data_IF_040583612838
#
_entry.id   IF_040583612838
#
_cell.length_a   1.000
_cell.length_b   1.000
_cell.length_c   1.000
_cell.angle_alpha   90.00
_cell.angle_beta   90.00
_cell.angle_gamma   90.00
#
_symmetry.space_group_name_H-M   'P 1'
#
loop_
_entity.id
_entity.type
_entity.pdbx_description
1 polymer ?
#
# COMPACT_ATOMS: atom_id res chain seq x y z
N UNK A 1 5.77 17.79 -6.09
CA UNK A 1 4.61 17.14 -5.47
C UNK A 1 4.83 17.41 -3.66
N UNK A 2 4.50 17.89 -2.65
CA UNK A 2 4.45 18.05 -1.75
C UNK A 2 3.97 16.58 -0.91
N UNK A 3 4.22 16.04 -0.17
CA UNK A 3 3.49 14.84 0.35
C UNK A 3 2.13 15.59 0.91
N UNK A 4 0.99 14.69 1.13
CA UNK A 4 -0.65 14.82 1.76
C UNK A 4 -0.25 15.01 3.21
N UNK A 5 -0.74 15.77 3.43
CA UNK A 5 -0.53 15.93 5.10
C UNK A 5 -0.93 14.22 5.37
N UNK A 6 -1.88 13.40 5.36
CA UNK A 6 -2.09 12.08 5.48
C UNK A 6 -1.00 11.34 5.38
N UNK A 7 0.39 11.19 4.23
CA UNK A 7 1.16 10.17 3.84
C UNK A 7 1.96 10.72 5.49
N UNK A 8 2.65 12.23 5.87
CA UNK A 8 2.77 12.33 6.62
C UNK A 8 2.61 12.28 8.19
N UNK A 9 1.64 12.13 8.47
CA UNK A 9 0.85 11.43 9.38
C UNK A 9 0.73 9.63 9.99
N UNK A 10 0.90 9.36 8.28
CA UNK A 10 0.47 7.86 8.29
C UNK A 10 1.96 7.61 8.85
N UNK A 11 3.19 7.51 8.20
CA UNK A 11 4.54 7.75 8.77
C UNK A 11 4.95 8.18 10.13
N UNK A 12 4.58 9.45 10.60
CA UNK A 12 4.73 9.53 12.12
C UNK A 12 3.71 8.64 12.96
N UNK A 13 2.44 8.48 12.62
CA UNK A 13 2.25 6.81 13.42
C UNK A 13 2.84 5.83 13.44
N UNK A 14 3.40 5.33 11.88
CA UNK A 14 4.34 4.39 11.84
C UNK A 14 5.39 4.36 13.21
N UNK A 15 6.02 5.05 13.37
CA UNK A 15 6.93 5.82 14.31
C UNK A 15 6.39 5.55 15.50
N UNK A 16 5.29 6.47 15.79
CA UNK A 16 4.63 5.88 17.29
C UNK A 16 4.55 4.89 17.54
N UNK A 17 4.15 3.41 16.64
CA UNK A 17 3.66 2.34 17.13
C UNK A 17 5.11 1.58 17.29
N UNK A 18 5.89 1.71 16.07
CA UNK A 18 6.94 1.03 16.23
C UNK A 18 8.06 1.50 17.45
N UNK A 19 7.61 2.38 18.16
CA UNK A 19 8.34 3.19 19.14
C UNK A 19 8.34 2.68 20.80
N UNK A 20 6.74 2.26 20.95
CA UNK A 20 5.57 1.92 21.86
C UNK A 20 5.95 0.95 22.22
N UNK A 21 6.75 0.69 23.42
CA UNK A 21 6.96 -0.74 24.42
C UNK A 21 5.75 -1.48 24.89
N UNK A 22 4.87 -0.85 24.77
CA UNK A 22 3.43 -1.33 25.81
C UNK A 22 2.50 -2.60 24.18
N UNK A 23 3.07 -1.74 23.20
CA UNK A 23 2.20 -3.19 22.26
C UNK A 23 3.15 -4.60 21.95
N UNK A 24 3.78 -4.42 23.04
CA UNK A 24 3.77 -5.86 23.56
C UNK A 24 2.93 -6.91 24.08
N UNK A 25 2.22 -6.89 23.32
CA UNK A 25 0.77 -7.85 24.15
C UNK A 25 1.29 -9.16 24.76
N UNK A 26 1.31 -8.85 25.72
CA UNK A 26 1.52 -10.04 27.29
C UNK A 26 0.16 -10.88 27.17
N UNK A 27 -0.36 -10.96 26.20
CA UNK A 27 -1.59 -12.07 25.51
C UNK A 27 -0.42 -13.41 25.28
N UNK A 28 0.05 -14.40 26.40
CA UNK A 28 0.18 -15.89 26.21
C UNK A 28 1.60 -15.63 26.36
N UNK A 29 2.63 -15.09 26.37
CA UNK A 29 3.83 -16.30 27.37
C UNK A 29 3.36 -16.44 28.71
N UNK A 30 2.75 -17.20 28.97
CA UNK A 30 2.54 -18.04 30.74
C UNK A 30 3.93 -19.05 30.64
N UNK A 31 5.18 -18.42 30.13
CA UNK A 31 6.51 -19.68 30.35
C UNK A 31 7.03 -18.93 30.74
N UNK A 32 7.36 -19.10 32.17
CA UNK A 32 8.76 -18.31 33.10
C UNK A 32 9.75 -18.08 32.15
N UNK A 33 10.02 -16.44 31.57
CA UNK A 33 10.74 -16.13 30.97
C UNK A 33 11.25 -14.86 32.00
N UNK A 34 12.46 -15.18 32.80
CA UNK A 34 12.87 -14.38 33.52
C UNK A 34 13.51 -13.27 33.13
N UNK A 35 13.75 -13.21 31.93
CA UNK A 35 14.63 -12.60 31.09
C UNK A 35 14.03 -11.13 30.30
N UNK A 36 14.25 -9.82 30.52
CA UNK A 36 13.18 -8.94 29.62
C UNK A 36 13.36 -9.46 27.95
N UNK A 37 12.14 -9.86 27.53
CA UNK A 37 12.35 -10.30 25.82
C UNK A 37 12.90 -9.21 25.29
N UNK A 38 14.25 -8.58 24.78
CA UNK A 38 14.42 -7.46 24.06
C UNK A 38 14.36 -7.36 23.02
N UNK A 39 13.80 -8.53 22.10
CA UNK A 39 13.44 -8.43 20.56
C UNK A 39 11.91 -7.63 20.40
N UNK A 40 11.85 -6.47 19.49
CA UNK A 40 11.21 -5.78 19.29
C UNK A 40 10.21 -6.84 18.43
N UNK A 41 8.49 -6.66 18.10
CA UNK A 41 8.09 -7.53 17.31
C UNK A 41 8.00 -7.05 15.33
N UNK A 42 8.18 -7.97 14.68
CA UNK A 42 8.09 -7.68 13.32
C UNK A 42 6.80 -6.69 12.82
N UNK A 43 7.04 -5.83 11.96
CA UNK A 43 5.81 -4.99 11.46
C UNK A 43 5.32 -5.74 10.18
N UNK A 44 3.97 -6.03 9.86
CA UNK A 44 3.38 -5.79 8.57
C UNK A 44 2.42 -4.70 8.12
N UNK A 45 2.63 -4.36 7.68
CA UNK A 45 2.08 -2.95 7.30
C UNK A 45 0.73 -3.29 5.96
N UNK A 46 -0.68 -2.93 6.12
CA UNK A 46 -1.33 -3.27 4.83
C UNK A 46 -2.55 -2.05 5.17
N UNK A 47 -3.10 -2.08 4.17
CA UNK A 47 -4.13 -0.74 3.42
C UNK A 47 -4.84 -1.22 2.07
N UNK A 48 -5.81 -1.07 1.60
CA UNK A 48 -6.63 -0.69 1.01
C UNK A 48 -7.07 0.12 0.49
N UNK A 49 -7.17 0.82 -0.76
CA UNK A 49 -7.42 1.87 -1.60
C UNK A 49 -6.30 3.07 -0.99
N UNK A 50 -6.63 4.25 -0.61
CA UNK A 50 -5.98 5.14 -0.21
C UNK A 50 -4.88 4.69 1.07
N UNK A 51 -5.46 3.90 1.75
CA UNK A 51 -5.27 2.91 2.52
C UNK A 51 -4.32 2.67 2.44
N UNK A 52 -3.94 1.85 1.19
CA UNK A 52 -2.59 1.16 0.55
C UNK A 52 -1.62 2.30 0.19
N UNK A 53 -1.89 3.18 -0.29
CA UNK A 53 -0.93 4.42 -0.76
C UNK A 53 -0.39 4.93 0.57
N UNK A 54 -0.94 5.14 1.31
CA UNK A 54 -1.05 5.43 2.85
C UNK A 54 0.14 4.11 3.13
N UNK A 55 -0.14 3.33 3.55
CA UNK A 55 0.79 1.87 3.80
C UNK A 55 2.09 2.25 3.58
N UNK A 56 2.25 2.44 1.95
CA UNK A 56 3.61 1.84 1.20
C UNK A 56 4.55 3.34 1.71
N UNK A 57 3.53 4.38 1.42
CA UNK A 57 4.31 6.07 2.05
C UNK A 57 4.96 5.84 3.53
N UNK A 58 4.02 5.33 4.07
CA UNK A 58 4.02 5.04 5.77
C UNK A 58 5.77 4.38 5.69
N UNK A 59 5.82 3.36 5.43
CA UNK A 59 6.95 1.90 5.24
C UNK A 59 7.87 2.71 4.78
N UNK A 60 7.67 3.93 3.96
CA UNK A 60 8.66 4.55 3.14
C UNK A 60 9.80 5.40 3.61
N UNK A 61 8.82 6.01 4.22
CA UNK A 61 9.42 7.36 4.94
C UNK A 61 9.53 7.49 6.53
N UNK A 62 8.70 6.11 7.43
CA UNK A 62 9.41 6.34 8.51
C UNK A 62 10.47 6.30 9.05
N UNK A 63 10.75 6.22 10.37
CA UNK A 63 12.69 6.44 10.57
C UNK A 63 13.37 5.10 10.15
N UNK A 64 14.16 4.90 10.18
CA UNK A 64 15.15 3.79 9.82
C UNK A 64 15.08 2.58 10.84
N UNK A 65 14.90 2.74 12.12
CA UNK A 65 14.22 1.83 12.69
C UNK A 65 13.06 1.31 12.78
N UNK A 66 12.29 1.79 12.57
CA UNK A 66 10.72 1.32 12.23
C UNK A 66 11.07 0.37 11.09
N UNK A 67 11.72 1.33 9.59
CA UNK A 67 11.53 0.43 8.28
C UNK A 67 12.47 -0.73 8.62
N UNK A 68 13.42 -1.20 9.46
CA UNK A 68 14.26 -2.24 9.47
C UNK A 68 13.06 -3.55 10.09
N UNK A 69 12.11 -3.19 10.85
CA UNK A 69 11.38 -4.06 11.72
C UNK A 69 10.19 -4.24 10.47
N UNK A 70 9.96 -3.60 9.18
CA UNK A 70 9.07 -3.91 8.55
C UNK A 70 9.29 -5.54 7.26
N UNK A 71 8.94 -6.05 7.97
CA UNK A 71 8.85 -7.59 6.90
C UNK A 71 8.39 -6.95 5.76
N UNK A 72 6.89 -7.15 5.74
CA UNK A 72 6.43 -6.94 4.35
C UNK A 72 5.13 -5.97 4.80
N UNK A 73 4.83 -5.16 3.34
CA UNK A 73 4.17 -4.07 3.12
C UNK A 73 2.66 -4.67 2.30
N UNK A 74 1.83 -4.54 2.17
CA UNK A 74 0.28 -4.89 1.27
C UNK A 74 -0.45 -4.16 0.90
N UNK A 75 -0.25 -4.00 0.32
CA UNK A 75 -0.84 -2.92 -1.09
C UNK A 75 -2.24 -3.37 -2.05
N UNK A 76 -3.66 -3.02 -1.24
CA UNK A 76 -4.86 -3.76 -1.48
C UNK A 76 -5.40 -2.82 -2.84
N UNK A 77 -5.75 -2.90 -3.76
CA UNK A 77 -5.72 -1.44 -5.11
C UNK A 77 -5.44 -0.03 -4.73
N UNK A 78 -4.26 0.27 -3.94
CA UNK A 78 -4.27 1.90 -3.98
C UNK A 78 -3.35 2.23 -4.93
N UNK A 79 -3.70 3.48 -4.96
CA UNK A 79 -2.92 4.50 -5.62
C UNK A 79 -1.29 4.11 -6.01
N UNK A 80 -0.13 4.47 -6.82
CA UNK A 80 0.96 4.41 -6.78
C UNK A 80 1.50 6.07 -6.60
N UNK A 81 2.83 6.62 -6.76
CA UNK A 81 3.25 7.57 -6.86
C UNK A 81 4.19 7.87 -7.81
N UNK A 82 4.22 9.37 -7.79
CA UNK A 82 4.42 10.16 -8.62
C UNK A 82 6.32 9.61 -8.81
N UNK A 83 7.31 9.85 -9.89
CA UNK A 83 8.53 9.35 -10.33
C UNK A 83 9.67 10.24 -8.80
N UNK A 84 9.09 11.23 -8.70
CA UNK A 84 9.68 11.69 -7.72
C UNK A 84 9.70 10.93 -6.65
N UNK A 85 8.71 10.52 -6.01
CA UNK A 85 8.64 9.38 -4.73
C UNK A 85 9.79 7.99 -5.06
N UNK A 86 8.97 8.02 -5.91
CA UNK A 86 9.44 6.58 -7.08
C UNK A 86 10.84 5.90 -7.00
N UNK A 87 11.55 7.47 -7.50
CA UNK A 87 13.00 7.39 -7.29
C UNK A 87 13.86 7.88 -5.79
N UNK A 88 13.29 8.11 -5.07
CA UNK A 88 13.44 8.23 -3.38
C UNK A 88 14.45 6.86 -2.76
N UNK A 89 15.18 6.75 -2.56
CA UNK A 89 15.91 5.86 -1.59
C UNK A 89 15.53 4.96 -0.82
N UNK A 90 14.60 5.54 0.17
CA UNK A 90 13.52 5.21 1.05
C UNK A 90 12.60 4.41 0.50
N UNK A 91 11.94 4.90 -0.31
CA UNK A 91 11.12 3.93 -1.63
C UNK A 91 11.41 2.67 -1.74
N UNK A 92 12.55 2.89 -2.71
CA UNK A 92 13.37 1.50 -3.44
C UNK A 92 13.85 0.58 -2.32
N UNK A 93 14.27 0.51 -1.00
CA UNK A 93 14.28 -0.30 0.13
C UNK A 93 13.21 -0.79 0.58
N UNK A 94 12.02 -0.39 0.60
CA UNK A 94 10.56 -1.19 0.82
C UNK A 94 10.41 -1.66 -0.31
N UNK A 95 10.43 -1.60 -1.54
CA UNK A 95 9.63 -1.47 -2.82
C UNK A 95 9.82 -3.53 -3.01
N UNK A 96 10.98 -4.46 -2.72
CA UNK A 96 11.20 -5.39 -2.49
C UNK A 96 10.41 -6.56 -1.35
N UNK A 97 9.85 -5.44 -0.48
CA UNK A 97 9.18 -5.61 0.42
C UNK A 97 7.80 -5.66 0.57
N UNK A 98 7.26 -4.92 -0.43
CA UNK A 98 5.65 -4.26 -0.91
C UNK A 98 5.44 -5.48 -1.98
N UNK A 99 4.07 -5.83 -1.72
CA UNK A 99 3.45 -6.80 -2.37
C UNK A 99 1.70 -5.62 -3.06
N UNK A 100 1.71 -5.35 -4.67
CA UNK A 100 0.02 -4.86 -4.42
C UNK A 100 -0.31 -5.84 -5.58
N UNK A 101 -1.99 -5.53 -4.91
CA UNK A 101 -2.35 -6.65 -5.58
C UNK A 101 -3.84 -5.67 -6.14
N UNK A 102 -4.29 -5.40 -7.21
CA UNK A 102 -4.95 -5.15 -8.23
C UNK A 102 -6.24 -6.39 -9.02
N UNK A 103 -7.34 -6.05 -8.87
CA UNK A 103 -8.36 -6.39 -9.50
C UNK A 103 -8.15 -6.15 -11.02
N UNK A 104 -8.83 -7.27 -11.93
CA UNK A 104 -8.10 -7.70 -13.68
C UNK A 104 -8.44 -6.64 -14.08
N UNK A 105 -9.52 -5.03 -13.62
CA UNK A 105 -9.99 -4.65 -14.30
C UNK A 105 -9.56 -3.11 -13.28
N UNK A 106 -8.28 -3.29 -12.44
CA UNK A 106 -8.52 -2.01 -11.83
C UNK A 106 -8.56 -0.75 -12.49
N UNK A 107 -8.98 0.05 -11.95
CA UNK A 107 -8.54 1.48 -12.22
C UNK A 107 -8.00 2.63 -11.34
N UNK A 108 -7.70 2.32 -10.07
CA UNK A 108 -7.68 2.90 -8.53
C UNK A 108 -6.01 2.62 -8.36
N UNK A 109 -6.06 1.01 -8.30
CA UNK A 109 -4.32 0.43 -8.03
C UNK A 109 -3.34 0.92 -9.45
N UNK A 110 -3.91 1.25 -10.37
CA UNK A 110 -3.03 1.67 -11.70
C UNK A 110 -2.96 3.01 -11.73
N UNK A 111 -3.79 3.97 -11.08
CA UNK A 111 -3.24 5.05 -11.19
C UNK A 111 -1.70 5.59 -10.57
N UNK A 112 -1.07 6.52 -11.16
CA UNK A 112 0.58 6.76 -11.06
C UNK A 112 1.33 5.70 -11.23
N UNK A 113 2.76 5.59 -10.49
CA UNK A 113 3.85 4.35 -10.72
C UNK A 113 4.01 3.98 -9.50
N UNK A 114 3.97 2.58 -9.89
CA UNK A 114 4.24 1.69 -9.42
C UNK A 114 5.83 0.43 -9.98
N UNK A 115 6.67 0.55 -8.65
CA UNK A 115 7.93 -0.38 -9.17
C UNK A 115 7.95 -1.41 -8.19
N UNK A 116 6.87 -1.87 -7.21
CA UNK A 116 6.86 -3.05 -6.68
C UNK A 116 6.13 -4.09 -7.77
N UNK A 117 6.63 -5.38 -7.23
CA UNK A 117 5.77 -6.53 -8.07
C UNK A 117 4.45 -6.11 -7.80
N UNK A 118 3.57 -6.46 -8.51
CA UNK A 118 1.77 -6.55 -8.58
C UNK A 118 1.24 -8.01 -9.01
N UNK A 119 0.20 -8.14 -7.89
CA UNK A 119 -0.35 -9.38 -8.30
C UNK A 119 -2.27 -9.19 -9.15
N UNK A 120 -2.66 -9.99 -9.93
CA UNK A 120 -3.63 -9.77 -10.50
C UNK A 120 -4.63 -10.55 -9.59
N UNK A 121 -6.09 -10.23 -9.34
CA UNK A 121 -6.82 -10.87 -8.30
C UNK A 121 -8.10 -10.92 -9.17
N UNK A 122 -9.03 -11.74 -9.11
CA UNK A 122 -9.90 -12.63 -10.01
C UNK A 122 -11.48 -11.97 -9.38
N UNK A 123 -12.44 -10.60 -9.46
CA UNK A 123 -13.09 -10.46 -9.19
C UNK A 123 -14.38 -10.65 -9.53
N UNK A 124 -15.43 -10.69 -8.96
CA UNK A 124 -16.98 -10.96 -9.34
C UNK A 124 -17.53 -9.91 -10.03
N UNK A 125 -16.81 -8.94 -9.76
CA UNK A 125 -17.75 -7.19 -10.17
C UNK A 125 -16.82 -7.11 -11.42
N UNK A 126 -17.69 -5.90 -12.30
CA UNK A 126 -16.33 -5.59 -13.14
C UNK A 126 -16.54 -3.87 -12.83
N UNK A 127 -15.50 -3.33 -13.60
CA UNK A 127 -15.52 -1.78 -13.60
C UNK A 127 -14.87 -1.34 -12.37
N UNK A 128 -15.04 -0.68 -11.95
CA UNK A 128 -15.15 0.67 -10.42
C UNK A 128 -15.39 -0.58 -9.88
N UNK A 129 -16.03 -1.09 -9.85
CA UNK A 129 -16.83 -1.96 -8.56
C UNK A 129 -15.95 -3.50 -7.89
N UNK A 130 -15.46 -3.46 -8.73
CA UNK A 130 -13.86 -4.38 -8.67
C UNK A 130 -12.83 -3.45 -7.36
N UNK A 131 -13.29 -2.56 -7.40
CA UNK A 131 -12.07 -1.77 -5.95
C UNK A 131 -12.69 -2.22 -4.69
N UNK A 132 -14.04 -2.75 -4.73
CA UNK A 132 -14.78 -3.35 -3.72
C UNK A 132 -13.85 -4.88 -3.46
N UNK A 133 -13.10 -4.85 -2.27
CA UNK A 133 -12.19 -6.08 -1.59
C UNK A 133 -13.18 -7.38 -1.47
N UNK A 134 -14.49 -7.04 -1.10
CA UNK A 134 -15.38 -8.09 -0.65
C UNK A 134 -15.77 -8.92 -2.36
N UNK A 135 -15.84 -8.14 -3.37
CA UNK A 135 -15.93 -8.83 -4.80
C UNK A 135 -14.71 -9.84 -4.91
N UNK A 136 -13.35 -10.00 -4.73
CA UNK A 136 -12.41 -10.86 -4.95
C UNK A 136 -12.37 -12.16 -4.57
N UNK A 137 -12.32 -12.68 -5.33
CA UNK A 137 -12.44 -14.22 -5.36
C UNK A 137 -11.51 -15.34 -4.72
N UNK A 138 -11.98 -16.06 -3.58
CA UNK A 138 -11.21 -16.26 -2.66
C UNK A 138 -10.68 -17.88 -2.87
N UNK A 139 -9.21 -18.37 -3.24
CA UNK A 139 -9.29 -19.78 -3.29
C UNK A 139 -8.94 -20.28 -1.98
N UNK A 140 -9.48 -21.32 -1.45
CA UNK A 140 -8.76 -22.21 -0.13
C UNK A 140 -8.15 -21.21 0.61
N UNK A 141 -7.08 -21.15 0.51
CA UNK A 141 -5.99 -19.74 1.71
C UNK A 141 -5.37 -18.83 0.86
N UNK A 142 -5.66 -18.46 -0.44
CA UNK A 142 -5.42 -17.25 -0.91
C UNK A 142 -6.44 -16.60 -1.93
N UNK A 143 -5.94 -15.50 -2.46
CA UNK A 143 -6.89 -14.80 -3.78
C UNK A 143 -6.66 -15.88 -4.91
N UNK A 144 -7.61 -15.60 -5.86
CA UNK A 144 -8.01 -16.39 -7.28
C UNK A 144 -6.82 -15.28 -8.31
N UNK A 145 -5.67 -15.86 -8.41
CA UNK A 145 -4.83 -14.96 -8.86
C UNK A 145 -5.05 -15.19 -10.54
N UNK A 146 -4.70 -14.20 -11.24
CA UNK A 146 -4.51 -14.29 -12.82
C UNK A 146 -3.08 -13.79 -13.53
N UNK A 147 -3.00 -14.07 -14.44
CA UNK A 147 -2.05 -13.73 -15.33
C UNK A 147 -1.66 -12.32 -15.79
N UNK A 148 -2.69 -11.34 -16.13
CA UNK A 148 -2.91 -10.31 -16.58
C UNK A 148 -4.12 -9.63 -16.03
N UNK A 149 -3.80 -8.60 -15.78
CA UNK A 149 -4.85 -7.22 -16.41
C UNK A 149 -5.52 -7.42 -17.47
N UNK A 150 -6.73 -7.14 -17.95
CA UNK A 150 -7.73 -6.94 -18.69
C UNK A 150 -7.05 -5.90 -19.76
N UNK A 151 -7.44 -6.29 -21.20
CA UNK A 151 -7.15 -5.22 -21.99
C UNK A 151 -7.45 -3.46 -21.88
N UNK A 152 -8.68 -3.92 -21.53
CA UNK A 152 -9.79 -2.89 -20.71
C UNK A 152 -9.34 -1.77 -19.76
N UNK A 153 -8.61 -2.71 -18.58
CA UNK A 153 -7.78 -2.19 -17.77
C UNK A 153 -6.68 -1.04 -18.42
N UNK A 154 -6.16 -1.76 -19.23
CA UNK A 154 -5.11 -1.11 -19.70
C UNK A 154 -4.98 0.44 -20.65
N UNK A 155 -6.17 0.38 -21.19
CA UNK A 155 -6.86 1.49 -22.39
C UNK A 155 -7.24 2.50 -21.01
N UNK A 156 -7.74 2.53 -19.73
CA UNK A 156 -7.92 3.05 -19.38
C UNK A 156 -6.99 3.97 -18.22
N UNK A 157 -6.16 2.64 -17.99
CA UNK A 157 -4.67 3.65 -17.57
C UNK A 157 -4.20 4.13 -18.52
N UNK A 158 -4.22 4.33 -19.42
CA UNK A 158 -3.41 4.91 -20.65
C UNK A 158 -4.12 6.20 -20.65
N UNK A 159 -5.34 6.06 -20.87
CA UNK A 159 -6.44 7.80 -20.75
C UNK A 159 -6.49 7.97 -19.24
N UNK A 160 -6.89 7.75 -18.08
CA UNK A 160 -6.42 8.37 -16.96
C UNK A 160 -4.82 9.17 -16.75
N UNK A 161 -3.68 8.16 -16.97
CA UNK A 161 -2.37 8.94 -16.99
C UNK A 161 -2.83 9.90 -18.34
N UNK A 162 -2.82 10.21 -19.49
CA UNK A 162 -3.49 11.32 -20.12
C UNK A 162 -4.01 12.24 -19.36
N UNK A 163 -4.89 12.28 -19.06
CA UNK A 163 -6.01 13.12 -18.17
C UNK A 163 -5.44 13.73 -17.03
N UNK A 164 -4.75 13.21 -16.18
CA UNK A 164 -4.19 13.03 -15.03
C UNK A 164 -2.57 14.31 -15.11
N UNK A 165 -2.33 13.84 -16.50
CA UNK A 165 -0.45 14.66 -16.49
C UNK A 165 -1.46 16.06 -17.13
N UNK A 166 -2.68 15.99 -17.78
CA UNK A 166 -3.63 17.44 -18.53
C UNK A 166 -3.56 18.44 -17.32
N UNK A 167 -3.45 17.60 -15.92
CA UNK A 167 -4.29 18.32 -15.04
C UNK A 167 -3.01 19.37 -14.06
N UNK A 168 -3.54 21.30 -14.03
CA UNK A 168 -3.00 21.42 -13.04
C UNK A 168 -2.98 21.12 -11.45
N UNK A 169 -1.89 21.76 -11.04
CA UNK A 169 -1.75 21.49 -9.29
C UNK A 169 -3.17 21.19 -8.52
N UNK A 170 -3.99 22.43 -8.81
CA UNK A 170 -5.15 22.43 -7.61
C UNK A 170 -5.86 21.45 -8.68
N UNK A 171 -5.91 21.06 -9.58
CA UNK A 171 -7.54 19.70 -10.34
C UNK A 171 -6.71 18.54 -9.56
N UNK A 172 -5.59 18.34 -9.92
CA UNK A 172 -4.96 17.27 -9.12
C UNK A 172 -5.21 17.31 -7.84
N UNK A 173 -5.09 18.22 -6.65
CA UNK A 173 -5.55 18.04 -5.39
C UNK A 173 -6.85 17.43 -5.51
N UNK A 174 -7.64 18.53 -5.27
CA UNK A 174 -9.33 18.23 -5.31
C UNK A 174 -9.39 16.83 -5.95
N UNK A 175 -8.96 16.17 -6.80
CA UNK A 175 -9.23 14.45 -7.16
C UNK A 175 -8.93 13.80 -5.54
N UNK A 176 -7.35 13.91 -5.30
CA UNK A 176 -7.31 13.57 -4.33
C UNK A 176 -7.89 13.64 -2.80
N UNK A 177 -8.64 14.77 -2.68
CA UNK A 177 -9.35 15.31 -1.83
C UNK A 177 -11.30 14.37 -1.75
N UNK A 178 -11.36 14.21 -3.31
CA UNK A 178 -12.75 13.74 -3.46
C UNK A 178 -12.80 12.26 -3.54
N UNK A 179 -11.64 11.17 -3.73
CA UNK A 179 -11.42 10.09 -3.32
C UNK A 179 -11.19 9.57 -2.26
#
# INVERSE_FOLDING_TARGET
ICPVPAQVLAAEYLDEIASCSSFMGTSGCETSCTAPCTHKPDIIVAGHSKGGNLAVYAASFCSSAAQKRIVHVYNFDGPGFDAKVLSRPEYQRICERTTTFVPQSSVVGMLLGHEEPYIVINSEQSGLMQHDLYSWCIERTGFECLEKVTDGSRFVDATLKSWIAGMDYSQREGLVDAA
#
